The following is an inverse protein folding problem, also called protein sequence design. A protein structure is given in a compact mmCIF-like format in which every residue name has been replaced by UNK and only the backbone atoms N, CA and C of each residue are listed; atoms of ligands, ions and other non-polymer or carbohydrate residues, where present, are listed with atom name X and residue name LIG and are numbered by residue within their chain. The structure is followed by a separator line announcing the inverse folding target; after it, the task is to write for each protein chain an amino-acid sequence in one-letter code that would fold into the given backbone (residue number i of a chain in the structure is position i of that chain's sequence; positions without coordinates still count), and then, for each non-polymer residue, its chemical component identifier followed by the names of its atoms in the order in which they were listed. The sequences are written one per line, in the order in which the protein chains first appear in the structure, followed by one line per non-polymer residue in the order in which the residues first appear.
data_IF_496406807360
#
_entry.id   IF_496406807360
#
_cell.length_a   1.000
_cell.length_b   1.000
_cell.length_c   1.000
_cell.angle_alpha   90.00
_cell.angle_beta   90.00
_cell.angle_gamma   90.00
#
_symmetry.space_group_name_H-M   'P 1'
#
loop_
_entity.id
_entity.type
_entity.pdbx_description
1 polymer ?
#
# COMPACT_ATOMS: atom_id res chain seq x y z
N UNK A 1 45.65 50.40 28.51
CA UNK A 1 44.86 49.62 29.19
C UNK A 1 43.61 48.62 28.14
N UNK A 2 43.67 47.82 27.91
CA UNK A 2 43.39 46.51 28.72
C UNK A 2 42.13 46.34 28.29
N UNK A 3 41.13 45.81 27.61
CA UNK A 3 41.65 43.84 27.55
C UNK A 3 41.06 43.60 26.77
N UNK A 4 41.16 42.96 25.94
CA UNK A 4 41.23 41.55 24.95
C UNK A 4 39.99 40.45 25.60
N UNK A 5 38.76 40.32 24.98
CA UNK A 5 38.40 39.07 25.18
C UNK A 5 38.30 38.13 23.94
N UNK A 6 38.59 37.18 23.54
CA UNK A 6 39.00 35.90 22.68
C UNK A 6 38.05 35.15 24.27
N UNK A 7 36.77 34.68 22.84
CA UNK A 7 36.01 34.03 23.32
C UNK A 7 35.87 32.43 22.31
N UNK A 8 36.23 31.66 23.15
CA UNK A 8 36.41 30.50 22.62
C UNK A 8 35.33 29.82 21.25
N UNK A 9 35.64 29.36 20.35
CA UNK A 9 35.27 27.96 19.45
C UNK A 9 35.68 26.70 20.08
N UNK A 10 34.32 26.36 20.83
CA UNK A 10 33.91 25.37 21.41
C UNK A 10 33.10 24.06 19.73
N UNK A 11 34.18 23.45 19.55
CA UNK A 11 33.32 22.08 18.57
C UNK A 11 32.71 21.32 19.48
N UNK A 12 31.22 21.63 19.31
CA UNK A 12 30.42 20.56 19.91
C UNK A 12 30.53 19.18 18.62
N UNK A 13 31.30 18.40 18.63
CA UNK A 13 31.02 16.95 18.21
C UNK A 13 29.41 16.86 18.44
N UNK A 14 28.37 16.88 17.44
CA UNK A 14 27.41 16.33 17.80
C UNK A 14 27.57 14.88 17.38
N UNK A 15 27.56 14.12 18.73
CA UNK A 15 27.66 12.37 19.15
C UNK A 15 26.30 12.46 17.92
N UNK A 16 26.25 11.40 16.65
CA UNK A 16 25.39 11.25 16.02
C UNK A 16 24.66 10.28 17.37
N UNK A 17 23.45 10.81 17.46
CA UNK A 17 22.45 10.06 17.97
C UNK A 17 22.16 8.52 17.30
N UNK A 18 22.09 7.50 18.78
CA UNK A 18 22.51 6.20 18.01
C UNK A 18 21.71 6.12 17.04
N UNK A 19 21.74 5.36 15.95
CA UNK A 19 20.79 4.68 15.16
C UNK A 19 19.98 4.20 15.35
N UNK A 20 18.32 4.29 15.98
CA UNK A 20 17.43 3.69 16.73
C UNK A 20 17.77 2.29 15.33
N UNK A 21 17.23 0.88 16.47
CA UNK A 21 17.08 -0.42 15.14
C UNK A 21 16.14 0.13 13.87
N UNK A 22 16.82 0.16 12.95
CA UNK A 22 16.01 0.19 12.09
C UNK A 22 15.75 -1.11 11.22
N UNK A 23 14.10 -1.01 11.70
CA UNK A 23 13.58 -2.43 10.62
C UNK A 23 14.37 -2.96 9.55
N UNK A 24 14.94 -4.17 9.52
CA UNK A 24 15.12 -4.34 8.07
C UNK A 24 14.46 -5.07 7.18
N UNK A 25 15.17 -5.16 6.10
CA UNK A 25 14.40 -6.32 4.68
C UNK A 25 14.22 -7.64 5.07
N UNK A 26 15.10 -8.47 6.51
CA UNK A 26 15.50 -9.61 6.75
C UNK A 26 14.31 -10.09 7.90
N UNK A 27 14.02 -8.98 8.81
CA UNK A 27 12.95 -9.19 9.69
C UNK A 27 11.77 -9.49 9.19
N UNK A 28 11.04 -8.32 8.39
CA UNK A 28 9.90 -8.26 7.75
C UNK A 28 9.77 -9.37 6.48
N UNK A 29 10.88 -9.93 6.22
CA UNK A 29 10.76 -11.20 4.90
C UNK A 29 10.23 -12.36 6.04
N UNK A 30 11.00 -12.64 7.06
CA UNK A 30 10.98 -13.16 8.43
C UNK A 30 9.16 -13.88 8.68
N UNK A 31 8.47 -12.49 8.93
CA UNK A 31 7.62 -12.22 9.33
C UNK A 31 6.25 -12.76 8.88
N UNK A 32 6.77 -12.34 7.69
CA UNK A 32 5.41 -12.36 6.14
C UNK A 32 5.20 -13.87 5.97
N UNK A 33 6.29 -15.07 6.54
CA UNK A 33 5.47 -16.52 6.02
C UNK A 33 5.09 -16.50 6.89
N UNK A 34 5.22 -16.20 8.31
CA UNK A 34 4.48 -16.59 9.55
C UNK A 34 2.84 -15.88 9.28
N UNK A 35 2.67 -14.30 8.73
CA UNK A 35 1.66 -14.03 8.20
C UNK A 35 0.60 -15.12 7.12
N UNK A 36 1.18 -15.47 6.20
CA UNK A 36 0.87 -16.37 5.32
C UNK A 36 0.11 -17.55 6.02
N UNK A 37 1.06 -18.26 6.88
CA UNK A 37 0.24 -18.93 7.67
C UNK A 37 -0.92 -18.70 8.43
N UNK A 38 -0.99 -17.54 8.79
CA UNK A 38 -1.71 -17.74 10.08
C UNK A 38 -3.24 -16.90 8.97
N UNK A 39 -2.86 -16.39 8.30
CA UNK A 39 -3.80 -16.11 6.88
C UNK A 39 -4.73 -17.17 6.41
N UNK A 40 -4.45 -18.41 6.45
CA UNK A 40 -4.56 -19.68 5.27
C UNK A 40 -6.30 -19.68 6.25
N UNK A 41 -6.03 -20.03 7.65
CA UNK A 41 -7.06 -20.28 8.57
C UNK A 41 -8.27 -19.60 7.77
N UNK A 42 -8.26 -18.27 7.64
CA UNK A 42 -9.20 -17.37 7.50
C UNK A 42 -9.69 -16.96 6.05
N UNK A 43 -8.71 -17.15 5.13
CA UNK A 43 -8.83 -17.10 3.49
C UNK A 43 -8.11 -17.69 2.67
N UNK A 44 -8.22 -18.35 1.50
CA UNK A 44 -7.14 -18.96 0.68
C UNK A 44 -6.52 -18.38 -0.18
N UNK A 45 -5.74 -18.71 -0.64
CA UNK A 45 -5.01 -17.48 -1.41
C UNK A 45 -5.15 -17.29 -2.52
N UNK A 46 -5.13 -16.10 -2.87
CA UNK A 46 -5.36 -14.91 -3.86
C UNK A 46 -5.25 -15.98 -5.05
N UNK A 47 -5.99 -15.88 -6.33
CA UNK A 47 -5.84 -16.54 -7.81
C UNK A 47 -4.24 -15.55 -8.10
N UNK A 48 -3.31 -16.28 -8.88
CA UNK A 48 -2.89 -16.10 -9.63
C UNK A 48 -3.24 -16.50 -11.11
N UNK A 49 -3.45 -15.93 -11.89
CA UNK A 49 -3.85 -16.36 -13.04
C UNK A 49 -3.03 -15.59 -13.89
N UNK A 50 -3.13 -16.24 -15.58
CA UNK A 50 -2.51 -15.79 -16.80
C UNK A 50 -3.41 -14.98 -17.34
N UNK A 51 -3.07 -13.73 -17.95
CA UNK A 51 -4.05 -12.98 -18.88
C UNK A 51 -3.08 -13.24 -20.25
N UNK A 52 -4.29 -14.18 -21.22
CA UNK A 52 -3.05 -14.33 -22.32
C UNK A 52 -3.62 -12.94 -23.45
N UNK A 53 -4.83 -12.37 -23.11
CA UNK A 53 -4.69 -11.06 -23.75
C UNK A 53 -3.76 -9.99 -23.59
N UNK A 54 -3.14 -9.80 -22.49
CA UNK A 54 -2.45 -8.96 -22.31
C UNK A 54 -0.88 -9.51 -22.42
N UNK A 55 -0.93 -10.75 -22.51
CA UNK A 55 0.20 -11.13 -22.95
C UNK A 55 0.84 -10.97 -24.11
N UNK A 56 -0.20 -11.62 -24.85
CA UNK A 56 -0.50 -11.22 -26.13
C UNK A 56 0.21 -9.82 -26.99
N UNK A 57 -0.75 -8.75 -26.11
CA UNK A 57 -0.25 -7.21 -26.03
C UNK A 57 1.19 -6.52 -25.88
N UNK A 58 1.65 -7.26 -24.85
CA UNK A 58 2.65 -6.70 -24.25
C UNK A 58 4.48 -7.55 -24.74
N UNK A 59 3.75 -8.66 -24.98
CA UNK A 59 5.23 -9.53 -25.63
C UNK A 59 6.22 -10.47 -24.53
N UNK A 60 5.30 -10.36 -23.34
CA UNK A 60 5.69 -10.85 -22.50
C UNK A 60 4.70 -11.77 -21.51
N UNK A 61 5.13 -12.65 -20.97
CA UNK A 61 4.31 -13.60 -19.80
C UNK A 61 3.51 -12.48 -18.96
N UNK A 62 2.52 -12.61 -19.19
CA UNK A 62 1.15 -11.79 -17.74
C UNK A 62 0.76 -12.90 -16.90
N UNK A 63 0.90 -12.73 -15.47
CA UNK A 63 0.46 -13.17 -14.06
C UNK A 63 -0.02 -11.70 -13.62
N UNK A 64 -1.46 -12.19 -13.40
CA UNK A 64 -2.16 -11.39 -12.26
C UNK A 64 -2.27 -12.10 -11.03
N UNK A 65 -1.76 -11.26 -10.25
CA UNK A 65 -2.22 -11.76 -8.87
C UNK A 65 -3.41 -10.70 -8.12
N UNK A 66 -4.08 -12.00 -7.84
CA UNK A 66 -5.63 -11.28 -7.77
C UNK A 66 -6.59 -10.91 -6.11
N UNK A 67 -5.49 -9.82 -5.73
CA UNK A 67 -5.97 -9.62 -4.48
C UNK A 67 -7.05 -8.89 -3.96
N UNK A 68 -7.77 -8.47 -5.38
CA UNK A 68 -9.27 -8.29 -5.26
C UNK A 68 -10.64 -9.19 -4.90
N UNK A 69 -10.32 -10.71 -4.84
CA UNK A 69 -10.88 -11.53 -4.42
C UNK A 69 -10.61 -11.94 -3.01
N UNK A 70 -9.75 -11.26 -2.47
CA UNK A 70 -9.28 -11.11 -0.91
C UNK A 70 -10.61 -10.84 -0.30
N UNK A 71 -11.18 -11.05 1.36
CA UNK A 71 -12.15 -10.50 1.97
C UNK A 71 -11.67 -8.69 1.99
N UNK A 72 -13.06 -8.00 2.11
CA UNK A 72 -13.05 -7.00 1.87
C UNK A 72 -12.82 -6.42 0.60
N UNK A 73 -12.00 -7.00 -0.51
CA UNK A 73 -12.11 -6.56 -1.95
C UNK A 73 -10.57 -5.95 -2.22
N UNK A 74 -9.86 -6.26 -1.13
CA UNK A 74 -8.15 -6.05 -1.60
C UNK A 74 -7.20 -6.18 -1.05
N UNK A 75 -5.88 -6.32 -1.20
CA UNK A 75 -4.98 -6.87 -0.66
C UNK A 75 -4.79 -6.22 0.81
N UNK A 76 -5.27 -5.17 1.80
CA UNK A 76 -5.41 -4.91 2.63
C UNK A 76 -6.07 -5.73 3.89
N UNK A 77 -6.74 -6.76 3.44
CA UNK A 77 -6.93 -7.65 4.62
C UNK A 77 -5.75 -8.61 5.16
N UNK A 78 -4.40 -8.43 4.42
CA UNK A 78 -3.68 -9.13 5.02
C UNK A 78 -3.05 -8.88 6.04
N UNK A 79 -2.58 -7.38 5.71
CA UNK A 79 -2.16 -6.76 6.97
C UNK A 79 -3.33 -6.20 8.24
N UNK A 80 -4.17 -5.85 8.08
CA UNK A 80 -5.41 -6.00 9.16
C UNK A 80 -4.89 -7.14 9.64
N UNK A 81 -5.58 -8.53 9.31
CA UNK A 81 -5.64 -10.11 9.72
C UNK A 81 -4.24 -10.20 10.38
N UNK A 82 -2.99 -9.72 10.05
CA UNK A 82 -1.82 -10.46 10.26
C UNK A 82 -2.12 -9.21 12.09
N UNK A 83 -1.80 -7.83 11.93
CA UNK A 83 -1.60 -7.35 13.28
C UNK A 83 -2.67 -6.91 14.04
N UNK A 84 -3.74 -7.35 14.25
CA UNK A 84 -5.26 -8.43 14.88
C UNK A 84 -5.15 -9.60 15.37
N UNK A 85 -4.16 -10.35 14.53
CA UNK A 85 -4.58 -12.26 14.70
C UNK A 85 -2.82 -11.56 16.19
N UNK A 86 -2.09 -11.01 15.59
CA UNK A 86 -0.72 -10.76 16.61
C UNK A 86 -0.97 -9.97 17.55
N UNK A 87 -2.36 -9.08 17.93
CA UNK A 87 -2.34 -8.28 18.87
C UNK A 87 -2.47 -9.62 20.90
N UNK A 88 -2.08 -8.93 21.85
CA UNK A 88 -2.47 -9.68 22.62
C UNK A 88 -3.76 -9.49 23.66
N UNK A 89 -3.89 -9.93 23.87
CA UNK A 89 -6.03 -9.93 25.07
C UNK A 89 -5.82 -8.33 25.27
N UNK A 90 -5.01 -8.17 25.84
CA UNK A 90 -4.77 -7.08 26.73
C UNK A 90 -4.63 -5.72 25.91
N UNK A 91 -3.85 -5.88 24.79
CA UNK A 91 -3.93 -5.07 23.19
C UNK A 91 -5.79 -4.67 22.78
N UNK A 92 -6.22 -6.06 22.41
CA UNK A 92 -7.73 -6.45 22.01
C UNK A 92 -8.23 -5.04 22.83
N UNK A 93 -8.44 -5.14 24.57
CA UNK A 93 -8.96 -5.00 24.94
C UNK A 93 -9.33 -3.35 25.14
N UNK A 94 -8.17 -2.70 25.30
CA UNK A 94 -7.99 -1.40 24.50
C UNK A 94 -8.67 -1.03 23.71
N UNK A 95 -8.73 -1.78 22.30
CA UNK A 95 -9.51 -1.25 20.90
C UNK A 95 -8.34 -1.21 20.09
N UNK A 96 -8.46 -0.39 18.91
CA UNK A 96 -7.86 -0.48 18.11
C UNK A 96 -8.15 1.02 17.43
N UNK A 97 -7.57 2.22 17.05
CA UNK A 97 -7.47 3.50 15.96
C UNK A 97 -6.56 3.10 14.93
N UNK A 98 -7.78 4.02 13.94
CA UNK A 98 -7.45 4.46 12.55
C UNK A 98 -7.60 5.49 11.89
N UNK A 99 -7.52 6.10 10.71
CA UNK A 99 -6.98 7.29 10.08
C UNK A 99 -7.48 6.77 8.77
N UNK A 100 -8.67 5.62 8.15
CA UNK A 100 -9.21 5.73 7.32
C UNK A 100 -10.12 5.04 6.80
N UNK A 101 -10.89 5.53 6.09
CA UNK A 101 -12.17 5.05 5.36
C UNK A 101 -12.20 4.19 3.83
N UNK A 102 -10.99 4.16 3.69
CA UNK A 102 -10.85 3.22 2.61
C UNK A 102 -10.85 1.67 2.73
N UNK A 103 -9.68 1.49 1.84
CA UNK A 103 -9.58 -0.20 1.95
C UNK A 103 -9.03 -1.11 3.60
N UNK A 104 -8.07 0.21 4.04
CA UNK A 104 -7.70 -0.16 5.08
C UNK A 104 -8.50 -0.26 6.18
N UNK A 105 -9.60 1.04 6.42
CA UNK A 105 -10.24 0.85 7.08
C UNK A 105 -11.75 -0.20 7.12
N UNK A 106 -12.44 -0.51 6.62
CA UNK A 106 -12.94 -1.36 5.92
C UNK A 106 -12.15 -3.03 6.54
N UNK A 107 -10.83 -3.17 5.75
CA UNK A 107 -10.29 -4.28 6.40
C UNK A 107 -10.50 -4.43 7.57
N UNK A 108 -9.72 -3.38 8.26
CA UNK A 108 -9.63 -3.52 9.84
C UNK A 108 -11.07 -3.45 10.35
N UNK A 109 -12.02 -2.76 10.28
CA UNK A 109 -13.03 -2.70 11.05
C UNK A 109 -14.02 -4.27 10.53
N UNK A 110 -13.62 -4.91 9.36
CA UNK A 110 -14.18 -6.71 9.08
C UNK A 110 -13.75 -7.36 10.00
N UNK A 111 -12.14 -7.34 10.05
CA UNK A 111 -11.38 -8.27 11.12
C UNK A 111 -11.94 -8.09 12.59
N UNK A 112 -11.68 -6.28 13.27
CA UNK A 112 -12.20 -6.42 14.45
C UNK A 112 -13.73 -6.96 14.91
N UNK A 113 -14.81 -6.33 14.36
CA UNK A 113 -15.82 -7.30 14.11
C UNK A 113 -16.18 -8.75 14.29
N UNK A 114 -14.91 -9.28 13.62
CA UNK A 114 -15.44 -10.62 13.64
C UNK A 114 -14.44 -11.41 14.78
N UNK A 115 -13.81 -10.12 15.46
CA UNK A 115 -12.90 -10.99 16.45
C UNK A 115 -13.30 -10.40 17.90
N UNK A 116 -14.20 -9.38 17.87
CA UNK A 116 -14.63 -8.54 19.26
C UNK A 116 -13.83 -7.21 19.80
N UNK A 117 -12.77 -6.34 18.92
CA UNK A 117 -12.08 -5.82 18.77
C UNK A 117 -12.89 -4.40 18.65
N UNK A 118 -13.01 -3.36 19.74
CA UNK A 118 -13.50 -1.90 19.66
C UNK A 118 -12.72 -1.60 18.41
N UNK A 119 -13.24 -1.31 17.91
CA UNK A 119 -12.55 0.01 16.43
C UNK A 119 -12.93 1.50 16.41
N UNK A 120 -12.45 2.29 16.18
CA UNK A 120 -12.51 4.11 16.19
C UNK A 120 -11.68 4.01 14.93
N UNK A 121 -12.43 4.96 13.66
CA UNK A 121 -12.04 5.08 12.33
C UNK A 121 -12.05 6.29 12.63
N UNK A 122 -11.02 6.96 12.40
CA UNK A 122 -11.22 8.56 12.25
C UNK A 122 -11.11 9.14 10.29
N UNK A 123 -11.66 10.14 10.17
CA UNK A 123 -11.87 10.34 9.09
C UNK A 123 -12.37 12.05 8.40
N UNK A 124 -12.04 11.74 7.18
CA UNK A 124 -12.36 13.63 6.88
C UNK A 124 -13.77 13.51 7.08
N UNK A 125 -14.56 15.18 6.95
CA UNK A 125 -16.01 15.34 6.42
C UNK A 125 -16.43 14.91 5.38
N UNK A 126 -15.58 15.28 4.03
CA UNK A 126 -15.67 14.84 3.20
C UNK A 126 -15.45 13.63 2.65
N UNK A 127 -15.05 12.73 3.49
CA UNK A 127 -14.98 10.91 2.87
C UNK A 127 -16.59 10.31 2.54
N UNK A 128 -16.35 9.82 1.69
CA UNK A 128 -17.64 9.24 1.25
C UNK A 128 -18.88 8.61 2.27
N UNK A 129 -19.89 8.92 1.93
CA UNK A 129 -21.01 7.98 2.82
C UNK A 129 -21.30 7.18 2.41
N UNK A 130 -21.26 6.76 1.68
CA UNK A 130 -21.15 4.91 1.15
C UNK A 130 -20.03 4.06 2.04
N UNK A 131 -18.77 4.46 2.03
CA UNK A 131 -17.76 4.20 2.71
C UNK A 131 -18.12 4.01 4.20
N UNK A 132 -18.64 5.45 4.45
CA UNK A 132 -18.35 5.38 6.11
C UNK A 132 -19.38 4.61 7.00
N UNK A 133 -20.79 4.12 5.70
CA UNK A 133 -21.50 3.49 6.01
C UNK A 133 -21.33 1.92 5.94
N UNK A 134 -20.44 1.71 5.05
CA UNK A 134 -19.43 0.10 5.16
C UNK A 134 -19.15 -0.17 6.44
N UNK A 135 -18.25 0.89 7.07
CA UNK A 135 -17.64 0.72 7.98
C UNK A 135 -18.46 0.11 9.19
N UNK A 136 -19.36 1.22 9.55
CA UNK A 136 -20.58 1.74 10.57
C UNK A 136 -21.08 -0.09 10.87
N UNK A 137 -21.86 0.23 9.26
CA UNK A 137 -22.06 -1.77 9.57
C UNK A 137 -21.51 -2.56 10.20
N UNK A 138 -20.68 -2.73 10.00
CA UNK A 138 -19.49 -3.21 10.95
C UNK A 138 -19.39 -3.59 12.31
N UNK A 139 -20.13 -2.17 12.40
CA UNK A 139 -20.21 -2.07 14.53
C UNK A 139 -19.06 -1.25 14.61
N UNK A 140 -18.15 -0.38 13.66
CA UNK A 140 -17.18 0.66 13.63
C UNK A 140 -17.60 2.33 14.18
N UNK A 141 -16.57 2.67 15.12
CA UNK A 141 -17.11 4.19 15.39
C UNK A 141 -16.25 5.04 14.48
N UNK A 142 -17.25 5.68 13.96
CA UNK A 142 -16.84 6.70 12.82
C UNK A 142 -16.86 8.32 13.04
N UNK A 143 -15.69 8.83 13.53
CA UNK A 143 -15.84 10.10 13.99
C UNK A 143 -15.18 11.26 12.36
N UNK A 144 -15.71 11.88 12.13
CA UNK A 144 -15.15 12.55 10.75
C UNK A 144 -14.82 14.16 11.71
N UNK A 145 -13.62 14.66 10.88
CA UNK A 145 -12.86 16.14 10.66
C UNK A 145 -12.75 16.51 9.65
N UNK A 146 -12.87 18.08 10.56
CA UNK A 146 -12.69 18.92 9.06
C UNK A 146 -11.09 19.69 9.11
N UNK A 147 -10.61 18.63 8.33
CA UNK A 147 -9.41 18.54 8.01
C UNK A 147 -8.72 17.59 6.78
N UNK A 148 -7.54 17.84 6.14
CA UNK A 148 -7.28 17.28 5.49
C UNK A 148 -6.91 15.83 5.74
N UNK A 149 -6.13 14.71 5.17
CA UNK A 149 -6.03 13.27 5.48
C UNK A 149 -5.04 13.09 6.51
N UNK A 150 -3.66 13.93 6.29
CA UNK A 150 -3.02 13.72 6.79
C UNK A 150 -2.62 14.19 8.56
N UNK A 151 -3.64 15.50 8.47
CA UNK A 151 -3.51 15.75 9.65
C UNK A 151 -4.28 14.90 11.00
N UNK A 152 -6.18 14.60 9.58
CA UNK A 152 -6.75 13.24 10.43
C UNK A 152 -5.89 12.11 11.31
N UNK A 153 -4.87 11.55 10.45
CA UNK A 153 -4.07 10.55 10.50
C UNK A 153 -2.77 11.14 11.62
N UNK A 154 -2.40 12.20 11.98
CA UNK A 154 -1.91 12.51 12.95
C UNK A 154 -2.65 12.77 14.60
N UNK A 155 -4.12 13.53 13.99
CA UNK A 155 -4.73 13.26 15.39
C UNK A 155 -5.37 12.04 15.83
N UNK A 156 -5.63 11.35 15.01
CA UNK A 156 -5.75 9.31 15.12
C UNK A 156 -4.85 9.11 15.76
N UNK A 157 -3.94 9.41 15.46
CA UNK A 157 -2.28 8.48 16.32
C UNK A 157 -2.15 9.29 17.46
N UNK A 158 -2.31 10.05 18.03
CA UNK A 158 -2.35 11.25 18.98
C UNK A 158 -3.69 10.69 20.81
N UNK A 159 -4.67 11.00 19.66
CA UNK A 159 -6.32 9.97 20.54
C UNK A 159 -5.43 8.91 20.82
N UNK A 160 -5.08 7.94 19.98
CA UNK A 160 -5.13 6.69 20.56
C UNK A 160 -3.77 6.37 20.98
N UNK A 161 -2.39 6.90 21.27
CA UNK A 161 -2.47 7.22 22.33
C UNK A 161 -1.92 8.17 23.63
N UNK A 162 -3.48 9.08 23.98
CA UNK A 162 -4.20 9.10 25.06
C UNK A 162 -5.07 8.53 25.43
N UNK A 163 -5.59 7.26 24.69
CA UNK A 163 -6.56 6.51 25.24
C UNK A 163 -5.95 5.33 25.60
N UNK A 164 -4.83 4.87 24.94
CA UNK A 164 -4.07 3.76 25.06
C UNK A 164 -4.09 2.47 24.15
N UNK A 165 -5.31 2.77 23.25
CA UNK A 165 -5.90 2.23 22.18
C UNK A 165 -4.77 1.99 21.34
N UNK A 166 -4.67 0.91 19.90
CA UNK A 166 -3.76 0.46 19.31
C UNK A 166 -3.35 1.17 18.22
N UNK A 167 -2.83 2.42 17.59
CA UNK A 167 -3.06 2.84 16.28
C UNK A 167 -2.54 1.69 15.08
N UNK A 168 -3.53 1.62 13.96
CA UNK A 168 -3.05 0.61 13.21
C UNK A 168 -2.73 1.39 12.06
N UNK A 169 -1.45 1.60 11.84
CA UNK A 169 -1.21 2.38 10.65
C UNK A 169 -1.90 2.03 8.84
N UNK A 170 -2.49 2.34 7.69
CA UNK A 170 -2.62 1.58 6.38
C UNK A 170 -1.07 0.93 6.00
N UNK A 171 0.07 1.53 6.74
CA UNK A 171 0.94 0.91 5.94
C UNK A 171 2.89 1.18 6.67
N UNK A 172 2.93 1.61 7.97
CA UNK A 172 3.82 2.41 8.79
C UNK A 172 3.04 1.12 10.04
N UNK A 173 3.16 0.25 9.76
CA UNK A 173 3.69 -0.81 10.81
C UNK A 173 4.07 -2.57 10.28
N UNK A 174 4.71 -2.79 11.25
CA UNK A 174 5.69 -3.97 10.56
C UNK A 174 4.79 -5.50 10.57
N UNK A 175 3.67 -5.38 11.45
CA UNK A 175 3.09 -6.44 11.26
C UNK A 175 2.27 -6.38 9.93
N UNK A 176 1.66 -5.15 9.73
CA UNK A 176 0.92 -4.58 8.56
C UNK A 176 1.84 -4.97 7.23
N UNK A 177 3.27 -4.45 7.40
CA UNK A 177 3.71 -4.35 5.77
C UNK A 177 3.96 -6.01 5.88
N UNK A 178 4.01 -7.00 7.02
CA UNK A 178 4.53 -8.78 6.93
C UNK A 178 3.66 -8.97 6.50
N UNK A 179 2.27 -8.68 6.56
CA UNK A 179 1.14 -9.06 6.02
C UNK A 179 0.73 -9.20 5.13
N UNK A 180 1.60 -7.84 4.14
CA UNK A 180 1.40 -7.53 2.86
C UNK A 180 2.12 -8.34 2.07
N UNK A 181 3.22 -8.50 2.57
CA UNK A 181 4.39 -9.43 1.88
C UNK A 181 3.76 -10.81 1.13
N UNK A 182 3.04 -11.31 2.36
CA UNK A 182 2.68 -12.58 1.62
C UNK A 182 1.65 -12.69 0.39
N UNK A 183 1.53 -11.36 -0.02
CA UNK A 183 1.21 -11.84 -1.36
C UNK A 183 2.40 -12.17 -2.77
N UNK A 184 3.58 -11.66 -2.04
CA UNK A 184 4.23 -12.37 -3.26
C UNK A 184 5.13 -13.48 -2.51
N UNK A 185 4.69 -14.22 -1.10
CA UNK A 185 5.02 -15.81 -0.69
C UNK A 185 4.31 -16.36 -1.42
N UNK A 186 2.86 -16.34 -1.20
CA UNK A 186 1.99 -17.10 -2.39
C UNK A 186 2.51 -17.09 -3.82
N UNK A 187 3.24 -16.05 -5.02
CA UNK A 187 3.65 -16.06 -6.19
C UNK A 187 4.80 -16.73 -6.12
N UNK A 188 5.66 -17.27 -4.86
CA UNK A 188 6.89 -17.87 -5.22
C UNK A 188 6.32 -19.45 -5.00
N UNK A 189 5.22 -19.35 -3.90
CA UNK A 189 4.92 -20.87 -3.71
C UNK A 189 4.24 -21.70 -5.04
N UNK A 190 3.81 -20.48 -6.00
CA UNK A 190 2.98 -21.04 -7.05
C UNK A 190 3.87 -21.93 -7.92
N UNK A 191 5.09 -21.61 -8.00
CA UNK A 191 6.72 -22.73 -8.77
C UNK A 191 6.63 -22.09 -10.27
N UNK A 192 5.70 -21.47 -10.38
CA UNK A 192 6.15 -20.42 -12.14
C UNK A 192 6.91 -19.34 -11.99
N UNK A 193 8.10 -19.75 -12.62
CA UNK A 193 9.00 -18.26 -13.10
C UNK A 193 8.61 -17.32 -12.87
N UNK A 194 8.91 -16.54 -12.55
CA UNK A 194 8.80 -14.84 -12.22
C UNK A 194 9.90 -14.36 -12.46
N UNK A 195 10.14 -13.18 -13.45
CA UNK A 195 11.24 -12.29 -13.98
C UNK A 195 11.29 -11.01 -13.13
N UNK A 196 9.65 -10.84 -13.03
CA UNK A 196 9.54 -8.91 -12.50
C UNK A 196 8.53 -9.24 -11.64
N UNK A 197 7.88 -8.10 -10.61
CA UNK A 197 7.04 -8.14 -9.94
C UNK A 197 6.75 -6.57 -10.05
N UNK A 198 5.17 -6.28 -10.36
CA UNK A 198 4.59 -4.80 -10.84
C UNK A 198 4.05 -4.47 -9.68
N UNK A 199 3.95 -3.22 -8.76
CA UNK A 199 3.15 -2.69 -7.68
C UNK A 199 2.93 -1.81 -7.27
N UNK A 200 1.64 -1.00 -7.15
CA UNK A 200 1.33 -0.06 -7.54
C UNK A 200 2.08 0.74 -5.95
N UNK A 201 2.04 1.61 -5.27
CA UNK A 201 2.57 2.28 -4.17
C UNK A 201 2.23 3.68 -4.16
N UNK A 202 1.40 3.79 -2.50
CA UNK A 202 1.08 4.57 -1.89
C UNK A 202 2.19 5.10 -0.48
N UNK A 203 2.05 4.80 0.60
CA UNK A 203 2.60 5.10 1.66
C UNK A 203 3.71 3.67 1.90
N UNK A 204 3.59 2.65 0.90
CA UNK A 204 5.11 2.04 0.69
C UNK A 204 4.77 0.35 1.78
N UNK A 205 3.54 0.31 2.36
CA UNK A 205 3.67 -1.18 2.90
C UNK A 205 3.32 -2.10 2.02
N UNK A 206 2.60 -2.42 1.27
CA UNK A 206 2.72 -3.45 -0.13
C UNK A 206 4.15 -3.51 -0.64
N UNK A 207 4.75 -2.28 -0.99
CA UNK A 207 5.90 -2.31 -1.54
C UNK A 207 6.79 -3.18 -0.81
N UNK A 208 7.17 -2.45 0.83
CA UNK A 208 7.70 -2.70 1.31
C UNK A 208 7.71 -4.56 1.55
N UNK A 209 6.38 -5.05 1.68
CA UNK A 209 6.51 -6.40 1.90
C UNK A 209 7.05 -7.38 1.26
N UNK A 210 6.22 -6.34 -0.24
CA UNK A 210 6.91 -7.40 -1.82
C UNK A 210 8.65 -7.59 -1.61
N UNK A 211 8.79 -6.60 -1.65
CA UNK A 211 10.46 -6.28 -2.15
C UNK A 211 11.27 -7.21 -0.82
N UNK A 212 10.31 -7.22 0.46
CA UNK A 212 11.55 -7.69 1.58
C UNK A 212 11.72 -9.21 1.31
N UNK A 213 10.48 -9.62 1.04
CA UNK A 213 9.91 -11.46 0.59
C UNK A 213 11.11 -11.82 -0.36
N UNK A 214 10.93 -10.76 -1.34
CA UNK A 214 11.74 -11.08 -2.81
C UNK A 214 13.30 -10.44 -2.80
N UNK A 215 13.69 -9.81 -1.96
CA UNK A 215 15.28 -9.58 -1.54
C UNK A 215 15.49 -11.13 -0.89
N UNK A 216 15.06 -11.73 -0.28
CA UNK A 216 15.17 -12.61 0.75
C UNK A 216 15.26 -14.07 -0.15
N UNK A 217 14.36 -14.52 -0.67
CA UNK A 217 13.93 -15.55 -1.58
C UNK A 217 14.37 -15.64 -2.76
N UNK A 218 14.05 -14.23 -3.76
CA UNK A 218 14.05 -14.35 -4.95
C UNK A 218 14.80 -13.23 -5.53
N UNK A 219 16.08 -12.65 -5.05
CA UNK A 219 16.51 -11.61 -5.08
C UNK A 219 16.93 -11.09 -7.01
N UNK A 220 16.67 -12.20 -7.81
CA UNK A 220 17.34 -12.14 -9.08
C UNK A 220 15.56 -11.13 -9.58
N UNK A 221 14.35 -11.81 -8.96
CA UNK A 221 13.44 -10.89 -9.37
C UNK A 221 13.09 -9.52 -9.47
N UNK A 222 12.95 -8.44 -10.52
CA UNK A 222 12.71 -7.31 -10.14
C UNK A 222 11.31 -6.69 -9.87
N UNK A 223 11.71 -5.61 -8.99
CA UNK A 223 10.54 -5.30 -8.32
C UNK A 223 10.34 -3.79 -9.03
N UNK A 224 9.49 -4.14 -9.72
CA UNK A 224 8.78 -2.51 -10.99
C UNK A 224 7.83 -2.07 -9.79
N UNK A 225 8.22 -0.53 -9.23
CA UNK A 225 7.02 -0.01 -8.43
C UNK A 225 6.84 1.44 -9.15
N UNK A 226 5.08 1.30 -9.23
CA UNK A 226 3.88 2.16 -10.40
C UNK A 226 3.35 3.43 -9.03
N UNK A 227 3.85 4.66 -9.70
CA UNK A 227 3.31 5.71 -9.12
C UNK A 227 2.23 6.09 -9.84
N UNK A 228 1.24 6.88 -9.35
CA UNK A 228 0.42 7.88 -10.87
C UNK A 228 1.65 9.21 -11.01
N UNK A 229 1.51 9.83 -11.88
CA UNK A 229 2.24 11.30 -12.45
C UNK A 229 1.60 12.31 -10.85
N UNK A 230 0.51 12.12 -10.52
CA UNK A 230 -0.36 13.15 -9.39
C UNK A 230 0.14 12.84 -7.96
N UNK A 231 0.55 11.69 -7.93
CA UNK A 231 1.01 11.66 -5.92
C UNK A 231 2.05 10.35 -6.06
N UNK A 232 2.89 11.42 -5.50
CA UNK A 232 4.66 10.83 -5.69
C UNK A 232 5.10 11.10 -4.45
N UNK A 233 4.50 10.97 -3.20
CA UNK A 233 5.24 11.49 -2.23
C UNK A 233 6.24 10.58 -1.25
N UNK A 234 6.19 9.11 -1.38
CA UNK A 234 6.85 7.98 -0.94
C UNK A 234 7.87 7.96 -1.44
N UNK A 235 7.76 8.96 -3.09
CA UNK A 235 9.19 8.14 -4.38
C UNK A 235 10.16 9.50 -3.95
N UNK A 236 9.36 10.55 -3.68
CA UNK A 236 10.33 11.79 -2.81
C UNK A 236 11.44 11.75 -2.13
N UNK A 237 10.36 10.96 -0.96
CA UNK A 237 10.68 10.94 0.57
C UNK A 237 11.97 9.76 0.50
N UNK A 238 11.53 8.58 -0.39
CA UNK A 238 12.46 7.77 -0.47
C UNK A 238 14.15 7.66 -0.99
N UNK A 239 13.95 9.00 -1.79
CA UNK A 239 15.16 9.55 -2.75
C UNK A 239 15.65 10.55 -1.56
N UNK A 240 14.99 11.51 -1.04
CA UNK A 240 15.65 11.90 0.25
C UNK A 240 15.60 11.41 1.69
N UNK A 241 15.77 10.31 1.85
CA UNK A 241 15.94 9.56 2.84
C UNK A 241 15.45 9.83 3.94
N UNK A 242 14.02 10.89 4.08
CA UNK A 242 13.24 11.48 4.86
C UNK A 242 11.87 11.60 4.15
N UNK A 243 11.28 12.43 5.09
CA UNK A 243 9.92 12.60 5.12
C UNK A 243 9.98 13.91 4.04
N UNK A 244 9.50 13.85 3.16
CA UNK A 244 9.12 15.30 1.98
C UNK A 244 7.86 15.95 1.67
N UNK A 245 7.33 17.13 1.82
CA UNK A 245 5.72 17.28 1.40
C UNK A 245 6.41 17.06 -0.17
N UNK A 246 5.37 16.47 -1.06
CA UNK A 246 4.96 16.95 -2.33
C UNK A 246 3.31 17.01 -2.68
N UNK A 247 3.22 18.09 -3.31
CA UNK A 247 1.96 18.20 -3.63
C UNK A 247 1.25 17.46 -4.71
N UNK A 248 0.46 16.66 -4.01
CA UNK A 248 -0.52 15.81 -4.59
C UNK A 248 -1.81 16.06 -5.57
N UNK A 249 -1.91 15.79 -6.47
CA UNK A 249 -3.53 16.04 -7.31
C UNK A 249 -4.27 15.09 -7.13
N UNK A 250 -5.52 15.34 -7.70
CA UNK A 250 -6.69 13.76 -7.46
C UNK A 250 -5.97 12.94 -8.78
N UNK A 251 -6.39 11.77 -8.70
CA UNK A 251 -5.65 10.53 -9.28
C UNK A 251 -6.47 9.56 -9.01
N UNK A 252 -7.12 9.25 -10.32
CA UNK A 252 -7.68 7.55 -10.64
C UNK A 252 -7.75 6.64 -9.66
N UNK A 253 -6.01 5.85 -9.06
CA UNK A 253 -5.43 5.82 -8.09
C UNK A 253 -5.42 6.02 -6.44
N UNK A 254 -6.90 6.52 -5.94
CA UNK A 254 -7.05 7.34 -5.01
C UNK A 254 -6.37 6.62 -3.91
N UNK A 255 -6.52 5.24 -4.07
CA UNK A 255 -5.45 4.51 -2.68
C UNK A 255 -4.29 4.59 -2.61
N UNK A 256 -3.72 5.47 -3.60
CA UNK A 256 -2.15 5.38 -3.70
C UNK A 256 -1.83 7.06 -3.14
N UNK A 257 -2.43 7.79 -2.55
CA UNK A 257 -2.72 9.05 -2.55
C UNK A 257 -2.27 9.37 -0.99
N UNK A 258 -2.55 10.45 -0.17
CA UNK A 258 -2.34 10.71 0.75
C UNK A 258 -0.85 10.95 1.62
N UNK A 259 0.48 11.39 1.13
CA UNK A 259 1.31 11.76 2.01
C UNK A 259 1.97 10.52 2.41
N UNK A 260 2.77 10.55 3.07
CA UNK A 260 3.68 9.90 4.01
C UNK A 260 4.28 10.96 5.15
N UNK A 261 4.03 10.22 6.41
CA UNK A 261 4.08 10.94 7.40
C UNK A 261 5.90 10.91 8.27
N UNK A 262 6.49 12.54 9.11
CA UNK A 262 7.47 11.84 9.55
C UNK A 262 7.80 10.49 10.44
N UNK A 263 8.96 9.91 9.56
CA UNK A 263 9.44 8.82 10.31
C UNK A 263 8.83 7.62 9.78
N UNK A 264 8.51 7.45 9.24
CA UNK A 264 7.82 6.27 8.48
C UNK A 264 8.71 5.14 7.86
N UNK A 265 8.46 4.21 8.52
CA UNK A 265 9.25 2.61 8.54
C UNK A 265 9.57 2.55 6.86
N UNK A 266 8.76 2.47 6.04
CA UNK A 266 8.15 2.26 4.77
C UNK A 266 9.44 3.38 3.89
N UNK A 267 9.35 4.64 4.57
CA UNK A 267 10.89 5.74 3.74
C UNK A 267 12.08 4.87 3.56
N UNK A 268 12.73 4.26 4.82
CA UNK A 268 13.76 3.51 4.69
C UNK A 268 13.92 2.10 4.14
N UNK A 269 12.92 1.71 4.13
CA UNK A 269 13.14 0.18 3.88
C UNK A 269 12.54 0.35 1.74
N UNK A 270 11.71 1.66 1.93
CA UNK A 270 11.98 1.48 -0.11
C UNK A 270 12.84 2.12 -0.26
N UNK A 271 13.87 3.32 0.46
CA UNK A 271 14.66 3.40 -0.16
C UNK A 271 16.06 2.24 -0.36
N UNK A 272 16.22 1.45 0.99
CA UNK A 272 16.99 0.38 0.71
C UNK A 272 16.42 -0.84 -0.12
N UNK A 273 15.15 -0.94 -0.56
CA UNK A 273 14.87 -1.72 -1.96
C UNK A 273 14.92 -0.82 -2.99
N UNK A 274 15.04 0.07 -3.18
CA UNK A 274 15.21 0.95 -4.42
C UNK A 274 14.49 0.18 -5.33
N UNK A 275 13.39 0.13 -5.63
CA UNK A 275 12.49 -0.39 -6.82
C UNK A 275 12.55 -0.06 -8.15
N UNK A 276 12.62 -0.35 -9.36
CA UNK A 276 12.61 0.25 -10.53
C UNK A 276 11.45 1.43 -10.86
N UNK A 277 11.99 2.61 -10.50
CA UNK A 277 10.74 3.83 -10.60
C UNK A 277 9.50 3.64 -12.17
N UNK A 278 8.53 3.72 -11.64
CA UNK A 278 7.54 4.22 -12.90
C UNK A 278 6.80 5.26 -12.52
N UNK A 279 6.43 6.42 -13.35
CA UNK A 279 5.20 7.09 -12.97
C UNK A 279 4.01 6.82 -14.26
N UNK A 280 2.96 6.79 -13.96
CA UNK A 280 1.70 6.72 -14.98
C UNK A 280 1.24 7.74 -14.72
N UNK A 281 0.32 8.44 -15.87
CA UNK A 281 -0.83 9.39 -16.29
C UNK A 281 -1.70 8.58 -16.04
N UNK A 282 -2.99 9.71 -15.78
CA UNK A 282 -3.95 9.50 -15.50
C UNK A 282 -5.07 8.74 -16.58
N UNK A 283 -4.77 9.34 -17.78
CA UNK A 283 -4.94 8.81 -19.15
C UNK A 283 -4.29 6.79 -19.35
N UNK A 284 -3.21 6.61 -19.16
CA UNK A 284 -2.58 4.99 -19.01
C UNK A 284 -3.39 4.16 -17.96
N UNK A 285 -3.71 4.94 -16.48
CA UNK A 285 -4.64 4.45 -15.28
C UNK A 285 -5.89 3.87 -16.13
N UNK A 286 -6.46 4.87 -16.64
CA UNK A 286 -7.95 4.72 -17.42
C UNK A 286 -7.96 3.63 -18.55
N UNK A 287 -6.89 3.60 -19.43
CA UNK A 287 -6.78 2.59 -20.53
C UNK A 287 -6.78 1.26 -20.12
N UNK A 288 -5.46 1.10 -18.75
CA UNK A 288 -5.29 0.05 -18.16
C UNK A 288 -6.63 -0.52 -17.55
N UNK A 289 -7.22 0.43 -16.75
CA UNK A 289 -9.19 -0.46 -16.23
C UNK A 289 -9.46 -0.86 -17.71
N UNK A 290 -9.73 -0.31 -18.28
CA UNK A 290 -10.37 -0.53 -19.48
C UNK A 290 -10.07 -1.90 -19.93
N UNK A 291 -8.61 -2.13 -19.93
CA UNK A 291 -7.82 -3.15 -20.46
C UNK A 291 -8.17 -4.40 -20.06
N UNK A 292 -8.55 -4.64 -18.41
CA UNK A 292 -8.58 -5.09 -17.81
C UNK A 292 -10.13 -6.44 -17.71
N UNK A 293 -10.92 -4.81 -17.71
CA UNK A 293 -12.12 -5.29 -17.99
C UNK A 293 -13.17 -5.67 -19.29
N UNK A 294 -11.67 -5.82 -20.33
CA UNK A 294 -12.77 -6.13 -21.45
C UNK A 294 -11.63 -7.48 -21.78
N UNK A 295 -10.60 -7.46 -21.70
CA UNK A 295 -9.56 -8.29 -21.95
C UNK A 295 -9.53 -9.59 -20.81
N UNK A 296 -10.13 -9.63 -19.90
CA UNK A 296 -9.87 -10.28 -18.43
C UNK A 296 -11.33 -10.39 -17.46
N UNK A 297 -11.89 -9.30 -17.56
CA UNK A 297 -13.92 -9.58 -17.55
C UNK A 297 -13.23 -9.04 -15.73
N UNK A 298 -12.26 -8.36 -15.92
CA UNK A 298 -11.85 -8.10 -14.25
C UNK A 298 -12.55 -6.09 -14.16
N UNK A 299 -13.31 -6.01 -12.69
CA UNK A 299 -13.37 -4.77 -12.75
C UNK A 299 -12.68 -4.44 -11.22
N UNK A 300 -11.54 -3.56 -11.75
CA UNK A 300 -10.84 -3.28 -10.45
C UNK A 300 -11.02 -1.62 -10.02
N UNK A 301 -10.08 -1.54 -8.87
CA UNK A 301 -9.86 -0.16 -8.86
C UNK A 301 -8.85 0.70 -9.85
N UNK A 302 -8.61 2.15 -9.88
CA UNK A 302 -7.65 2.73 -10.23
C UNK A 302 -6.03 2.52 -9.71
N UNK A 303 -6.13 2.18 -8.33
CA UNK A 303 -5.00 1.94 -7.66
C UNK A 303 -3.95 0.63 -8.37
N UNK A 304 -5.25 -0.84 -8.74
CA UNK A 304 -4.90 -1.95 -9.29
C UNK A 304 -4.56 -1.52 -10.75
N UNK A 305 -5.32 -0.59 -11.50
CA UNK A 305 -4.44 -0.68 -13.24
C UNK A 305 -3.48 0.19 -13.37
N UNK A 306 -2.83 0.98 -12.30
CA UNK A 306 -1.54 1.86 -12.00
C UNK A 306 -0.72 0.58 -12.28
N UNK A 307 -0.47 -0.56 -11.97
CA UNK A 307 0.52 -1.80 -11.69
C UNK A 307 0.04 -1.87 -13.31
N UNK A 308 -1.07 -2.49 -14.24
CA UNK A 308 -0.99 -2.65 -15.43
C UNK A 308 0.04 -1.95 -16.25
N UNK A 309 -0.53 -0.34 -15.90
CA UNK A 309 -0.04 0.80 -16.81
C UNK A 309 1.83 0.66 -17.07
N UNK A 310 1.71 0.36 -15.54
CA UNK A 310 3.58 0.58 -15.35
C UNK A 310 4.47 -0.31 -16.35
N UNK A 311 3.50 -1.84 -16.30
CA UNK A 311 3.80 -2.88 -17.01
C UNK A 311 3.65 -1.95 -18.38
N UNK A 312 2.91 -1.90 -18.76
CA UNK A 312 2.81 -1.55 -20.41
C UNK A 312 4.18 -0.67 -20.71
N UNK A 313 4.51 0.33 -20.17
CA UNK A 313 5.83 1.29 -20.12
C UNK A 313 7.03 0.34 -19.95
N UNK A 314 7.35 -0.99 -19.13
CA UNK A 314 8.39 -2.08 -19.14
C UNK A 314 8.25 -2.60 -20.12
N UNK A 315 6.87 -3.13 -20.52
CA UNK A 315 7.26 -4.22 -21.54
C UNK A 315 8.24 -4.38 -22.77
N UNK A 316 8.43 -3.47 -23.51
CA UNK A 316 9.49 -3.54 -24.58
C UNK A 316 10.62 -4.46 -23.55
N UNK A 317 11.15 -4.02 -22.47
CA UNK A 317 12.28 -4.91 -22.17
C UNK A 317 11.89 -6.09 -21.24
N UNK A 318 10.92 -6.20 -21.23
CA UNK A 318 10.45 -7.80 -20.54
C UNK A 318 10.67 -9.19 -21.59
N UNK A 319 10.33 -8.63 -22.67
CA UNK A 319 9.73 -9.67 -24.15
C UNK A 319 10.27 -10.77 -23.99
N UNK A 320 9.44 -11.80 -23.71
CA UNK A 320 9.98 -13.44 -23.67
C UNK A 320 9.60 -13.37 -21.99
N UNK A 321 10.08 -12.79 -21.31
CA UNK A 321 10.13 -13.16 -19.48
C UNK A 321 8.70 -12.96 -19.48
N UNK A 322 8.59 -13.41 -17.98
CA UNK A 322 7.13 -13.22 -17.40
C UNK A 322 7.16 -12.38 -16.16
N UNK A 323 6.47 -11.43 -15.91
CA UNK A 323 5.89 -10.87 -15.34
C UNK A 323 4.32 -10.33 -14.53
N UNK A 324 4.53 -10.32 -13.23
CA UNK A 324 3.45 -10.44 -12.32
C UNK A 324 2.81 -9.29 -12.00
N UNK A 325 1.85 -8.76 -12.54
CA UNK A 325 0.77 -7.37 -11.91
C UNK A 325 -0.01 -7.75 -10.45
N UNK A 326 0.85 -7.10 -9.56
CA UNK A 326 -0.18 -7.15 -8.66
C UNK A 326 -1.58 -6.60 -8.43
N UNK A 327 -3.06 -6.73 -8.73
CA UNK A 327 -3.85 -6.14 -8.64
C UNK A 327 -4.67 -5.77 -6.99
N UNK A 328 -3.98 -5.13 -6.48
CA UNK A 328 -4.57 -4.56 -5.56
C UNK A 328 -5.64 -4.44 -4.31
N UNK A 329 -6.99 -3.83 -5.59
CA UNK A 329 -8.16 -4.50 -5.13
C UNK A 329 -8.96 -3.66 -6.34
N UNK A 330 -10.29 -3.76 -5.80
CA UNK A 330 -11.18 -3.10 -7.01
C UNK A 330 -12.68 -2.52 -6.28
N UNK A 331 -12.13 -1.97 -5.01
CA UNK A 331 -13.37 -0.92 -4.41
C UNK A 331 -13.82 0.77 -4.69
N UNK A 332 -14.11 0.14 -6.19
CA UNK A 332 -14.91 1.49 -6.85
C UNK A 332 -16.21 1.75 -6.94
N UNK A 333 -16.82 2.75 -7.05
CA UNK A 333 -18.07 2.92 -6.93
C UNK A 333 -17.83 2.45 -8.50
N UNK A 334 -19.47 2.02 -8.92
CA UNK A 334 -19.77 1.39 -9.67
C UNK A 334 -20.00 2.74 -11.17
N UNK A 335 -20.78 3.62 -10.60
CA UNK A 335 -21.19 5.16 -11.42
C UNK A 335 -19.10 5.48 -11.92
N UNK A 336 -18.64 5.51 -11.13
CA UNK A 336 -17.16 6.32 -11.09
C UNK A 336 -16.35 4.98 -12.48
N UNK A 337 -16.51 4.01 -12.06
CA UNK A 337 -16.09 3.01 -12.78
C UNK A 337 -17.02 3.32 -14.57
N UNK A 338 -17.90 3.23 -14.52
CA UNK A 338 -19.05 3.12 -15.67
C UNK A 338 -18.02 4.67 -16.55
N UNK A 339 -18.03 5.66 -15.55
CA UNK A 339 -17.94 7.08 -16.14
C UNK A 339 -15.92 6.97 -17.00
N UNK A 340 -15.49 6.16 -16.45
CA UNK A 340 -14.12 6.16 -17.13
C UNK A 340 -14.48 5.12 -18.37
N UNK A 341 -15.06 4.08 -18.29
CA UNK A 341 -15.21 3.61 -19.30
C UNK A 341 -15.80 4.46 -20.59
N UNK A 342 -16.42 5.43 -20.39
CA UNK A 342 -17.62 6.03 -21.36
C UNK A 342 -16.63 7.22 -21.83
N UNK A 343 -15.24 7.71 -21.24
CA UNK A 343 -14.62 8.54 -21.40
C UNK A 343 -13.95 8.79 -23.06
N UNK A 344 -13.42 7.41 -23.11
CA UNK A 344 -12.95 7.30 -24.91
C UNK A 344 -14.15 7.86 -26.05
N UNK A 345 -14.89 7.02 -25.35
CA UNK A 345 -16.16 6.92 -26.97
C UNK A 345 -16.41 7.99 -27.76
N UNK A 346 -15.99 9.10 -27.54
CA UNK A 346 -16.08 10.76 -27.79
C UNK A 346 -14.58 11.10 -28.77
N UNK A 347 -13.56 10.15 -28.90
CA UNK A 347 -12.91 10.29 -29.79
C UNK A 347 -12.35 9.78 -31.23
N UNK A 348 -13.06 9.35 -31.56
CA UNK A 348 -13.40 8.25 -32.93
C UNK A 348 -14.62 8.47 -33.37
N UNK A 349 -15.31 9.22 -34.55
CA UNK A 349 -16.21 9.68 -35.19
C UNK A 349 -15.66 10.84 -36.40
#
# INVERSE_FOLDING_TARGET
MTTTKQDKTEGGKGGAAPAADTLSLDVVAALARGAVARLRDRALPSPLVESEFLSQRFGCRVLLKCEQFLPTGSFKFRGAYNKLSNMSASQKALGIVTASTGNHGLALATVASEEGIPITVHATQNASPRKIEAIRSLGAKVELHDADPLTVELLARRLASESGAVYVSPYNDVDVIAGQGGCVAEILDDGRKVDAVVVSVGGGGLLSGIGAVLRKEAPDVEVIAAWPENAQSLLHSMRAGRAVDFDETPTLADGTAGGVEPGAITINLAHTLDPTPVLVSEAEIARSMKDLAMGDGLIVEGSAALALAALEKCAPRLAGKTAVVVLCGKNIALEKFKAILAADAGGGA
#
